data_IF_201829659744
#
_entry.id   IF_201829659744
#
_cell.length_a   1.000
_cell.length_b   1.000
_cell.length_c   1.000
_cell.angle_alpha   90.00
_cell.angle_beta   90.00
_cell.angle_gamma   90.00
#
_symmetry.space_group_name_H-M   'P 1'
#
loop_
_entity.id
_entity.type
_entity.pdbx_description
1 polymer ?
#
# COMPACT_ATOMS: atom_id res chain seq x y z
N UNK A 1 29.99 -4.13 -8.00
CA UNK A 1 29.95 -3.89 -9.37
C UNK A 1 28.74 -2.56 -9.82
N UNK A 2 28.97 -1.87 -10.55
CA UNK A 2 28.42 -0.70 -10.98
C UNK A 2 27.02 -0.86 -11.66
N UNK A 3 26.48 0.52 -11.89
CA UNK A 3 24.88 0.43 -12.09
C UNK A 3 24.81 0.00 -13.66
N UNK A 4 26.24 0.31 -14.34
CA UNK A 4 25.98 -0.65 -15.86
C UNK A 4 25.63 -1.82 -15.76
N UNK A 5 26.50 -2.78 -14.84
CA UNK A 5 26.11 -4.48 -14.39
C UNK A 5 24.55 -4.50 -14.12
N UNK A 6 24.31 -3.23 -13.21
CA UNK A 6 22.76 -4.01 -12.78
C UNK A 6 21.84 -3.27 -13.58
N UNK A 7 21.79 -2.44 -14.61
CA UNK A 7 21.29 -2.49 -15.90
C UNK A 7 21.22 -2.99 -16.94
N UNK A 8 22.31 -3.85 -17.06
CA UNK A 8 22.78 -5.29 -18.21
C UNK A 8 21.54 -6.40 -17.16
N UNK A 9 22.14 -6.41 -16.35
CA UNK A 9 21.42 -7.87 -15.49
C UNK A 9 19.65 -7.59 -15.89
N UNK A 10 18.93 -6.21 -15.39
CA UNK A 10 17.86 -5.89 -15.29
C UNK A 10 17.26 -5.86 -16.36
N UNK A 11 18.05 -5.16 -17.34
CA UNK A 11 17.46 -5.34 -18.87
C UNK A 11 17.37 -6.71 -19.86
N UNK A 12 18.49 -7.59 -18.94
CA UNK A 12 18.92 -8.67 -19.74
C UNK A 12 17.47 -9.52 -20.11
N UNK A 13 16.36 -9.44 -19.33
CA UNK A 13 15.15 -10.27 -19.55
C UNK A 13 14.31 -9.56 -20.21
N UNK A 14 14.33 -8.45 -20.67
CA UNK A 14 13.87 -8.02 -21.37
C UNK A 14 13.17 -8.13 -22.78
N UNK A 15 14.18 -8.97 -23.67
CA UNK A 15 14.10 -9.50 -23.88
C UNK A 15 13.93 -10.88 -24.62
N UNK A 16 13.62 -11.41 -23.22
CA UNK A 16 13.09 -12.88 -22.99
C UNK A 16 11.64 -13.20 -23.25
N UNK A 17 11.53 -13.87 -23.12
CA UNK A 17 9.30 -14.68 -23.45
C UNK A 17 9.48 -14.30 -21.69
N UNK A 18 8.10 -14.22 -21.65
CA UNK A 18 7.64 -13.89 -20.27
C UNK A 18 7.43 -15.61 -19.15
N UNK A 19 7.04 -16.38 -20.07
CA UNK A 19 7.61 -17.53 -19.15
C UNK A 19 9.13 -17.50 -18.22
N UNK A 20 10.03 -17.14 -19.79
CA UNK A 20 11.16 -17.76 -19.23
C UNK A 20 11.68 -16.27 -18.03
N UNK A 21 11.70 -15.42 -18.40
CA UNK A 21 11.70 -14.16 -17.76
C UNK A 21 10.89 -14.18 -16.06
N UNK A 22 10.03 -15.02 -16.16
CA UNK A 22 9.46 -15.26 -14.80
C UNK A 22 9.86 -15.78 -14.13
N UNK A 23 11.03 -16.30 -14.88
CA UNK A 23 12.11 -17.78 -13.64
C UNK A 23 12.91 -17.04 -12.76
N UNK A 24 13.12 -15.77 -13.19
CA UNK A 24 14.20 -14.66 -12.31
C UNK A 24 13.84 -13.27 -11.92
N UNK A 25 12.00 -13.59 -11.69
CA UNK A 25 11.18 -12.74 -11.00
C UNK A 25 11.79 -12.07 -9.82
N UNK A 26 11.78 -12.98 -9.02
CA UNK A 26 12.63 -12.60 -7.82
C UNK A 26 13.93 -11.76 -7.78
N UNK A 27 14.60 -12.04 -8.45
CA UNK A 27 16.14 -11.20 -8.37
C UNK A 27 15.57 -9.75 -9.46
N UNK A 28 14.71 -10.04 -10.12
CA UNK A 28 14.38 -8.45 -11.19
C UNK A 28 13.96 -8.05 -10.11
N UNK A 29 13.06 -8.10 -8.79
CA UNK A 29 12.16 -7.01 -7.96
C UNK A 29 13.38 -6.60 -7.63
N UNK A 30 14.06 -7.97 -6.62
CA UNK A 30 15.37 -6.81 -5.98
C UNK A 30 16.49 -6.19 -6.51
N UNK A 31 16.75 -5.88 -7.60
CA UNK A 31 16.89 -4.98 -8.81
C UNK A 31 16.78 -3.84 -8.87
N UNK A 32 15.02 -4.13 -9.42
CA UNK A 32 14.42 -2.81 -9.61
C UNK A 32 14.19 -2.12 -7.85
N UNK A 33 13.96 -2.73 -7.01
CA UNK A 33 13.92 -2.29 -5.60
C UNK A 33 15.15 -1.45 -5.39
N UNK A 34 16.23 -2.01 -5.64
CA UNK A 34 18.00 -1.82 -4.94
C UNK A 34 18.16 -0.19 -5.75
N UNK A 35 17.84 -0.37 -7.39
CA UNK A 35 17.63 0.96 -8.27
C UNK A 35 16.77 1.69 -7.76
N UNK A 36 15.56 1.83 -7.10
CA UNK A 36 14.74 2.62 -6.74
C UNK A 36 15.42 3.66 -5.26
N UNK A 37 15.85 2.24 -4.35
CA UNK A 37 16.64 3.31 -3.17
C UNK A 37 17.97 4.12 -3.70
N UNK A 38 18.68 3.44 -4.20
CA UNK A 38 19.96 4.25 -4.59
C UNK A 38 19.56 5.87 -5.11
N UNK A 39 18.39 5.56 -5.79
CA UNK A 39 17.62 6.93 -6.70
C UNK A 39 17.25 8.00 -5.43
N UNK A 40 16.69 7.57 -4.63
CA UNK A 40 16.11 8.17 -3.48
C UNK A 40 17.46 8.90 -3.08
N UNK A 41 18.26 8.14 -2.96
CA UNK A 41 19.71 8.48 -2.19
C UNK A 41 20.24 9.60 -2.88
N UNK A 42 20.58 9.33 -4.54
CA UNK A 42 20.64 10.50 -5.32
C UNK A 42 20.22 11.94 -5.32
N UNK A 43 19.37 11.68 -5.10
CA UNK A 43 18.17 12.40 -5.21
C UNK A 43 18.25 13.54 -4.13
N UNK A 44 18.54 13.15 -2.45
CA UNK A 44 18.63 13.93 -1.72
C UNK A 44 20.10 14.32 -1.64
N UNK A 45 21.08 14.27 -2.33
CA UNK A 45 22.38 15.01 -2.22
C UNK A 45 22.20 15.15 -3.23
N UNK A 46 21.49 15.35 -4.48
CA UNK A 46 21.41 16.30 -5.49
C UNK A 46 20.57 17.53 -4.92
N UNK A 47 19.63 17.51 -4.18
CA UNK A 47 18.78 18.38 -3.32
C UNK A 47 19.69 19.22 -2.69
N UNK A 48 20.66 18.64 -1.71
CA UNK A 48 21.60 19.15 -1.11
C UNK A 48 22.68 20.24 -1.85
N UNK A 49 22.90 19.62 -2.55
CA UNK A 49 24.30 20.02 -3.54
C UNK A 49 23.95 21.30 -4.23
N UNK A 50 22.45 21.77 -4.69
CA UNK A 50 21.77 22.30 -5.47
C UNK A 50 21.79 23.83 -4.61
N UNK A 51 21.31 23.36 -3.55
CA UNK A 51 20.80 24.37 -2.28
C UNK A 51 22.00 24.87 -1.56
N UNK A 52 23.20 24.20 -1.65
CA UNK A 52 24.70 24.69 -1.34
C UNK A 52 25.22 25.81 -2.82
N UNK A 53 25.08 25.32 -3.88
CA UNK A 53 25.29 26.16 -5.15
C UNK A 53 24.18 27.33 -5.42
N UNK A 54 23.17 26.99 -5.35
CA UNK A 54 21.74 28.29 -5.21
C UNK A 54 21.98 28.06 -6.65
N UNK A 55 21.96 26.75 -7.18
CA UNK A 55 22.00 26.74 -8.40
C UNK A 55 20.94 25.62 -9.00
N UNK A 56 19.88 25.88 -10.26
CA UNK A 56 18.96 24.72 -10.68
C UNK A 56 19.33 24.99 -11.74
N UNK A 57 19.57 24.39 -12.90
CA UNK A 57 19.72 24.35 -13.77
C UNK A 57 18.36 23.62 -14.48
N UNK A 58 17.87 23.75 -16.13
CA UNK A 58 17.18 22.92 -16.92
C UNK A 58 17.47 21.63 -16.90
N UNK A 59 17.97 21.27 -16.83
CA UNK A 59 18.55 19.49 -16.90
C UNK A 59 18.44 19.03 -15.76
N UNK A 60 18.86 19.70 -14.40
CA UNK A 60 18.34 19.14 -13.46
C UNK A 60 17.11 19.24 -13.01
N UNK A 61 16.92 20.18 -12.57
CA UNK A 61 15.12 19.92 -12.87
C UNK A 61 14.44 18.75 -13.69
N UNK A 62 14.73 18.23 -14.67
CA UNK A 62 14.05 17.50 -15.52
C UNK A 62 14.66 16.07 -14.69
N UNK A 63 16.17 16.31 -14.16
CA UNK A 63 16.31 14.91 -13.91
C UNK A 63 15.52 14.44 -12.32
N UNK A 64 15.56 15.59 -12.09
CA UNK A 64 14.80 15.52 -10.12
C UNK A 64 13.49 15.24 -10.75
N UNK A 65 12.55 15.82 -11.57
CA UNK A 65 10.93 15.40 -12.17
C UNK A 65 11.22 13.77 -13.02
N UNK A 66 12.15 13.45 -13.54
CA UNK A 66 12.11 11.96 -13.65
C UNK A 66 12.23 10.76 -12.42
N UNK A 67 13.35 11.19 -11.66
CA UNK A 67 13.36 10.72 -10.67
C UNK A 67 11.83 10.52 -9.47
N UNK A 68 11.45 11.86 -9.42
CA UNK A 68 10.12 12.14 -8.54
C UNK A 68 9.30 11.14 -9.51
N UNK A 69 8.83 11.07 -10.55
CA UNK A 69 7.71 10.39 -11.13
C UNK A 69 8.08 8.70 -11.31
N UNK A 70 9.08 8.33 -11.74
CA UNK A 70 10.05 6.55 -11.01
C UNK A 70 8.98 6.71 -9.72
N UNK A 71 9.81 7.16 -8.96
CA UNK A 71 9.51 6.73 -7.24
C UNK A 71 7.58 7.09 -7.20
N UNK A 72 7.12 8.15 -7.56
CA UNK A 72 5.45 8.08 -7.54
C UNK A 72 5.27 6.51 -8.22
N UNK A 73 5.58 6.26 -9.56
CA UNK A 73 5.03 4.90 -10.25
C UNK A 73 5.45 3.48 -9.07
N UNK A 74 6.28 3.65 -8.77
CA UNK A 74 6.90 2.63 -7.89
C UNK A 74 5.35 2.86 -6.56
N UNK A 75 5.11 3.63 -5.76
CA UNK A 75 4.10 3.97 -4.98
C UNK A 75 3.21 3.43 -5.24
N UNK A 76 2.34 4.03 -6.77
CA UNK A 76 1.50 4.06 -7.10
C UNK A 76 1.03 2.75 -7.08
N UNK A 77 1.90 1.43 -7.55
CA UNK A 77 1.91 0.21 -8.06
C UNK A 77 1.87 -0.17 -6.37
N UNK A 78 2.27 0.05 -5.87
CA UNK A 78 2.41 -0.72 -4.84
C UNK A 78 1.07 -0.92 -3.34
N UNK A 79 0.43 0.28 -4.24
CA UNK A 79 -0.71 0.95 -3.16
C UNK A 79 -1.98 0.11 -4.15
N UNK A 80 -1.69 -0.29 -5.46
CA UNK A 80 -2.80 -0.93 -6.05
C UNK A 80 -2.70 -2.41 -5.57
N UNK A 81 -0.91 -2.87 -5.37
CA UNK A 81 -0.96 -4.56 -4.74
C UNK A 81 -1.64 -4.42 -3.65
N UNK A 82 -1.47 -3.46 -2.17
CA UNK A 82 -2.20 -3.77 -1.43
C UNK A 82 -3.80 -3.66 -1.28
N UNK A 83 -4.33 -2.91 -2.38
CA UNK A 83 -6.22 -3.02 -3.03
C UNK A 83 -6.33 -4.33 -2.82
N UNK A 84 -5.00 -5.00 -3.73
CA UNK A 84 -6.02 -6.28 -4.62
C UNK A 84 -5.61 -7.01 -3.30
N UNK A 85 -4.85 -6.74 -2.32
CA UNK A 85 -4.18 -8.09 -1.42
C UNK A 85 -3.28 -8.58 -1.59
N UNK A 86 -2.32 -7.77 -2.61
CA UNK A 86 -1.11 -8.31 -3.03
C UNK A 86 0.08 -8.08 -2.42
N UNK A 87 0.36 -7.51 -1.36
CA UNK A 87 1.07 -6.98 -1.26
C UNK A 87 2.09 -7.64 0.03
N UNK A 88 3.61 -7.09 -0.93
CA UNK A 88 5.20 -8.43 -1.06
C UNK A 88 4.66 -9.51 -1.87
N UNK A 89 4.09 -10.10 -2.48
CA UNK A 89 3.93 -10.77 -3.45
C UNK A 89 4.10 -10.26 -4.81
N UNK A 90 4.68 -11.32 -5.31
CA UNK A 90 5.36 -11.53 -6.62
C UNK A 90 4.16 -12.02 -7.67
N UNK A 91 3.69 -13.30 -7.44
CA UNK A 91 2.69 -13.66 -7.86
C UNK A 91 1.58 -13.55 -7.70
N UNK A 92 0.08 -13.18 -7.65
CA UNK A 92 -0.88 -12.96 -6.80
C UNK A 92 -2.18 -13.28 -7.89
N UNK A 93 -2.99 -14.20 -7.68
CA UNK A 93 -4.15 -14.93 -7.67
C UNK A 93 -5.22 -14.07 -7.42
N UNK A 94 -6.32 -14.29 -8.72
CA UNK A 94 -7.31 -13.01 -7.97
C UNK A 94 -8.46 -14.24 -8.66
N UNK A 95 -9.68 -13.43 -8.83
CA UNK A 95 -11.13 -14.49 -8.96
C UNK A 95 -11.57 -13.86 -9.80
N UNK A 96 -11.02 -13.00 -10.35
CA UNK A 96 -11.71 -12.08 -11.80
C UNK A 96 -11.32 -13.31 -12.98
N UNK A 97 -12.71 -13.91 -13.81
CA UNK A 97 -12.14 -14.46 -14.91
C UNK A 97 -11.45 -13.92 -16.29
N UNK A 98 -10.71 -14.67 -16.86
CA UNK A 98 -10.20 -13.97 -17.86
C UNK A 98 -11.19 -13.66 -19.07
N UNK A 99 -11.16 -12.49 -19.70
CA UNK A 99 -12.12 -12.35 -20.78
C UNK A 99 -11.60 -12.62 -21.46
N UNK A 100 -11.86 -13.46 -22.92
CA UNK A 100 -11.04 -13.64 -24.51
C UNK A 100 -11.04 -12.17 -25.15
N UNK A 101 -12.17 -11.34 -24.93
CA UNK A 101 -11.68 -10.16 -25.39
C UNK A 101 -10.80 -9.20 -25.25
N UNK A 102 -9.64 -9.72 -23.98
CA UNK A 102 -8.97 -8.57 -24.10
C UNK A 102 -7.96 -9.54 -24.58
N UNK A 103 -7.59 -10.76 -24.83
CA UNK A 103 -6.59 -11.49 -25.35
C UNK A 103 -7.31 -13.03 -25.87
N UNK A 104 -7.55 -13.03 -26.92
CA UNK A 104 -7.70 -14.81 -26.78
C UNK A 104 -6.59 -15.83 -27.47
N UNK A 105 -5.39 -15.48 -27.06
CA UNK A 105 -4.29 -15.84 -27.20
C UNK A 105 -4.22 -17.24 -26.11
N UNK A 106 -3.00 -17.84 -26.44
CA UNK A 106 -3.30 -19.39 -25.93
C UNK A 106 -2.23 -19.07 -24.83
N UNK A 107 -2.24 -19.84 -23.81
CA UNK A 107 -0.93 -19.84 -23.27
C UNK A 107 0.35 -19.97 -23.73
N UNK A 108 0.31 -20.80 -24.12
CA UNK A 108 1.51 -20.62 -25.16
C UNK A 108 2.04 -19.74 -25.83
N UNK A 109 1.09 -19.48 -26.02
CA UNK A 109 1.35 -18.32 -27.33
C UNK A 109 1.77 -17.03 -26.21
N UNK A 110 1.52 -16.68 -25.21
CA UNK A 110 1.26 -15.52 -24.10
C UNK A 110 3.00 -15.94 -23.73
N UNK A 111 2.99 -17.25 -22.70
CA UNK A 111 3.84 -17.68 -22.36
C UNK A 111 5.37 -17.81 -22.84
N UNK A 112 5.23 -18.39 -23.85
CA UNK A 112 6.50 -18.81 -24.75
C UNK A 112 7.23 -18.05 -25.95
N UNK A 113 6.03 -17.02 -26.32
CA UNK A 113 6.19 -16.73 -27.34
C UNK A 113 6.31 -14.90 -27.52
N UNK A 114 5.91 -14.89 -26.43
CA UNK A 114 6.03 -13.28 -26.18
C UNK A 114 6.38 -12.44 -25.07
N UNK A 115 7.22 -11.22 -25.35
CA UNK A 115 8.10 -10.71 -24.22
C UNK A 115 6.89 -9.97 -23.33
N UNK A 116 7.15 -9.35 -22.28
CA UNK A 116 6.51 -8.61 -21.38
C UNK A 116 6.60 -7.22 -21.87
N UNK A 117 7.19 -6.74 -22.78
CA UNK A 117 6.71 -5.39 -23.79
C UNK A 117 5.58 -5.70 -24.21
N UNK A 118 5.53 -6.82 -25.34
CA UNK A 118 4.73 -7.18 -26.10
C UNK A 118 3.58 -7.14 -25.55
N UNK A 119 3.52 -7.96 -24.46
CA UNK A 119 2.43 -8.07 -23.70
C UNK A 119 1.77 -7.08 -23.39
N UNK A 120 2.33 -6.01 -22.52
CA UNK A 120 2.06 -4.98 -21.91
C UNK A 120 1.15 -4.40 -22.94
N UNK A 121 2.00 -4.22 -24.46
CA UNK A 121 1.54 -3.22 -25.49
C UNK A 121 0.12 -3.92 -25.82
N UNK A 122 -0.42 -5.35 -25.75
CA UNK A 122 -1.54 -6.05 -26.14
C UNK A 122 -2.75 -5.57 -25.26
N UNK A 123 -2.23 -5.62 -24.36
CA UNK A 123 -3.67 -5.42 -23.21
C UNK A 123 -3.67 -4.47 -22.79
N UNK A 124 -2.70 -3.32 -22.94
CA UNK A 124 -3.17 -2.05 -22.48
C UNK A 124 -4.16 -1.17 -23.05
N UNK A 125 -4.96 -1.42 -23.24
CA UNK A 125 -6.38 -0.89 -24.00
C UNK A 125 -7.25 -1.55 -22.64
N UNK A 126 -6.72 -2.45 -21.76
CA UNK A 126 -7.84 -3.27 -21.14
C UNK A 126 -7.40 -3.24 -19.39
N UNK A 127 -6.25 -2.13 -19.51
CA UNK A 127 -5.39 -2.58 -17.81
C UNK A 127 -6.61 -2.00 -17.12
N UNK A 128 -6.71 -0.95 -17.23
CA UNK A 128 -7.61 0.06 -16.36
C UNK A 128 -9.14 -1.09 -16.26
N UNK A 129 -9.50 -1.39 -17.14
CA UNK A 129 -11.06 -2.50 -16.79
C UNK A 129 -10.19 -3.66 -16.18
N UNK A 130 -9.40 -3.86 -16.27
CA UNK A 130 -9.09 -5.07 -15.28
C UNK A 130 -8.58 -4.79 -13.63
N UNK A 131 -8.05 -3.80 -13.69
CA UNK A 131 -7.61 -3.25 -12.65
C UNK A 131 -8.88 -2.86 -11.42
N UNK A 132 -9.65 -2.20 -12.17
CA UNK A 132 -10.90 -2.26 -11.76
C UNK A 132 -11.75 -3.07 -11.11
N UNK A 133 -11.87 -4.51 -12.22
CA UNK A 133 -12.36 -6.04 -11.72
C UNK A 133 -11.81 -6.40 -10.44
N UNK A 134 -10.22 -6.44 -10.63
CA UNK A 134 -10.07 -6.75 -9.59
C UNK A 134 -10.30 -6.30 -8.36
N UNK A 135 -9.84 -5.00 -7.88
CA UNK A 135 -10.32 -3.83 -6.95
C UNK A 135 -11.55 -4.67 -6.57
N UNK A 136 -12.96 -4.60 -7.74
CA UNK A 136 -13.96 -4.71 -6.97
C UNK A 136 -14.38 -6.25 -6.30
N UNK A 137 -13.32 -7.23 -6.86
CA UNK A 137 -13.42 -8.34 -6.57
C UNK A 137 -12.94 -8.58 -5.35
N UNK A 138 -11.91 -7.87 -5.15
CA UNK A 138 -11.13 -7.88 -3.35
C UNK A 138 -11.75 -6.82 -2.75
N UNK A 139 -12.73 -5.91 -2.89
CA UNK A 139 -13.85 -5.51 -1.97
C UNK A 139 -14.98 -6.14 -1.39
N UNK A 140 -15.47 -6.99 -2.84
CA UNK A 140 -16.58 -7.97 -2.05
C UNK A 140 -15.66 -9.03 -1.25
N UNK A 141 -14.81 -9.36 -1.81
CA UNK A 141 -14.36 -10.60 -0.43
C UNK A 141 -13.93 -9.99 0.26
N UNK A 142 -13.59 -8.74 0.90
CA UNK A 142 -13.02 -8.05 1.96
C UNK A 142 -13.75 -8.15 2.81
N UNK A 143 -15.23 -7.72 1.96
CA UNK A 143 -16.56 -7.57 2.86
C UNK A 143 -16.94 -8.53 3.27
N UNK A 144 -17.25 -9.42 2.55
CA UNK A 144 -17.66 -10.80 2.82
C UNK A 144 -16.46 -11.74 4.59
N UNK A 145 -15.53 -11.58 4.46
CA UNK A 145 -14.44 -11.64 5.63
C UNK A 145 -14.70 -10.83 6.34
N UNK A 146 -15.07 -9.87 7.00
CA UNK A 146 -15.45 -8.19 7.31
C UNK A 146 -16.58 -8.63 7.94
N UNK A 147 -17.67 -9.46 7.10
CA UNK A 147 -18.71 -9.63 7.46
C UNK A 147 -18.61 -10.88 8.87
N UNK A 148 -18.18 -11.81 8.35
CA UNK A 148 -17.84 -12.85 9.25
C UNK A 148 -16.82 -12.34 10.41
N UNK A 149 -16.14 -12.02 10.77
CA UNK A 149 -15.36 -11.34 11.45
C UNK A 149 -15.63 -10.76 12.25
N UNK A 150 -16.97 -9.86 11.78
CA UNK A 150 -17.65 -8.83 12.45
C UNK A 150 -18.46 -9.28 13.75
N UNK A 151 -19.04 -10.44 13.16
CA UNK A 151 -20.03 -11.49 14.12
C UNK A 151 -19.21 -11.70 15.03
N UNK A 152 -18.02 -12.51 14.85
CA UNK A 152 -17.05 -13.46 15.58
C UNK A 152 -16.72 -11.95 16.82
N UNK A 153 -16.24 -10.91 16.40
CA UNK A 153 -15.29 -10.17 17.34
C UNK A 153 -16.81 -9.26 17.94
N UNK A 154 -17.99 -9.16 17.53
CA UNK A 154 -19.10 -8.14 17.56
C UNK A 154 -19.67 -9.25 18.96
N UNK A 155 -19.30 -11.06 19.07
CA UNK A 155 -19.97 -11.89 20.65
C UNK A 155 -18.85 -11.23 21.63
N UNK A 156 -17.09 -11.23 20.54
CA UNK A 156 -16.00 -11.03 21.65
C UNK A 156 -16.38 -9.47 22.17
N UNK A 157 -16.66 -8.48 21.64
CA UNK A 157 -16.85 -7.29 22.33
C UNK A 157 -18.26 -7.12 23.22
N UNK A 158 -19.33 -8.42 23.18
CA UNK A 158 -20.01 -7.89 23.57
C UNK A 158 -19.75 -9.17 25.11
N UNK A 159 -19.12 -9.89 24.97
CA UNK A 159 -18.40 -10.81 26.44
C UNK A 159 -17.78 -9.55 26.80
N UNK A 160 -16.62 -9.09 26.55
CA UNK A 160 -16.00 -7.51 27.16
C UNK A 160 -16.51 -6.66 27.31
N UNK A 161 -17.49 -6.17 26.73
CA UNK A 161 -18.36 -5.29 27.05
C UNK A 161 -19.00 -5.52 28.19
N UNK A 162 -19.94 -6.76 28.00
CA UNK A 162 -20.33 -7.05 29.84
C UNK A 162 -19.98 -6.76 31.04
N UNK A 163 -18.51 -6.52 31.01
CA UNK A 163 -17.70 -6.91 32.17
C UNK A 163 -16.70 -6.09 32.47
N UNK A 164 -16.29 -5.25 31.24
CA UNK A 164 -15.41 -3.76 31.48
C UNK A 164 -16.42 -2.82 31.37
N UNK A 165 -17.15 -2.93 30.71
CA UNK A 165 -17.98 -1.78 30.68
C UNK A 165 -18.93 -1.41 31.56
N UNK A 166 -19.41 -2.48 33.01
CA UNK A 166 -20.18 -2.30 33.98
C UNK A 166 -18.61 -2.05 34.90
N UNK A 167 -17.64 -2.39 35.00
CA UNK A 167 -16.86 -1.46 35.74
C UNK A 167 -16.50 -0.03 35.27
N UNK A 168 -16.68 0.53 33.83
CA UNK A 168 -16.52 2.02 33.30
C UNK A 168 -17.59 2.72 33.52
N UNK A 169 -18.79 2.12 33.91
CA UNK A 169 -19.95 2.58 33.99
C UNK A 169 -19.75 2.99 35.82
N UNK A 170 -19.26 1.95 36.54
CA UNK A 170 -19.39 2.30 37.89
C UNK A 170 -18.76 3.39 38.51
N UNK A 171 -17.41 3.03 37.53
CA UNK A 171 -16.58 4.26 37.86
C UNK A 171 -17.15 5.77 37.70
N UNK A 172 -17.50 5.91 36.25
CA UNK A 172 -18.25 7.11 36.11
C UNK A 172 -18.94 7.54 37.43
N UNK A 173 -19.92 6.55 37.57
CA UNK A 173 -20.65 6.63 38.73
C UNK A 173 -20.16 6.96 40.09
N UNK A 174 -19.43 6.41 40.46
CA UNK A 174 -18.44 6.99 42.01
C UNK A 174 -17.60 8.63 41.54
N UNK A 175 -17.68 8.89 40.26
CA UNK A 175 -16.86 9.77 39.73
C UNK A 175 -17.20 10.83 39.98
N UNK A 176 -19.05 10.70 39.47
CA UNK A 176 -19.82 11.71 39.37
C UNK A 176 -20.32 11.77 41.05
N UNK A 177 -20.56 10.82 42.05
CA UNK A 177 -20.68 11.06 43.45
C UNK A 177 -20.40 11.63 43.60
N UNK A 178 -19.03 11.06 44.25
CA UNK A 178 -17.59 11.46 44.35
C UNK A 178 -17.74 13.63 44.45
N UNK A 179 -17.39 13.72 42.98
CA UNK A 179 -17.55 15.25 42.91
C UNK A 179 -18.86 15.86 43.54
N UNK A 180 -20.26 15.59 43.06
CA UNK A 180 -21.42 16.18 43.84
C UNK A 180 -20.91 16.42 45.55
N UNK A 181 -20.41 15.19 45.87
CA UNK A 181 -20.66 15.30 47.73
C UNK A 181 -18.88 16.49 47.29
N UNK A 182 -18.19 16.73 47.16
CA UNK A 182 -16.84 17.35 47.06
C UNK A 182 -17.31 18.60 46.99
N UNK A 183 -18.46 18.79 45.73
CA UNK A 183 -19.19 20.22 45.40
C UNK A 183 -19.90 20.63 46.73
N UNK A 184 -20.19 20.02 47.03
CA UNK A 184 -21.69 19.98 48.43
C UNK A 184 -20.51 20.31 49.97
N UNK A 185 -19.48 19.66 50.36
CA UNK A 185 -18.66 19.58 51.19
C UNK A 185 -17.62 21.56 50.83
N UNK A 186 -17.09 21.93 49.74
CA UNK A 186 -16.95 22.67 49.28
C UNK A 186 -17.95 23.97 49.44
N UNK A 187 -19.45 23.96 49.07
CA UNK A 187 -20.22 24.99 49.13
C UNK A 187 -20.58 24.87 50.66
N UNK A 188 -20.77 23.94 51.54
CA UNK A 188 -20.22 24.16 52.82
C UNK A 188 -19.25 25.01 54.07
N UNK A 189 -18.65 24.76 53.60
CA UNK A 189 -16.91 25.28 53.87
C UNK A 189 -17.32 26.84 53.23
N UNK A 190 -17.56 26.96 52.08
CA UNK A 190 -17.57 28.38 51.51
C UNK A 190 -18.83 29.49 52.50
N UNK A 191 -20.01 28.40 52.88
CA UNK A 191 -21.34 28.99 53.76
C UNK A 191 -20.47 29.50 54.91
N UNK A 192 -20.03 28.81 55.08
CA UNK A 192 -19.75 28.84 56.55
C UNK A 192 -18.25 29.29 57.14
N UNK A 193 -17.71 29.50 55.80
CA UNK A 193 -16.52 31.04 55.85
C UNK A 193 -17.54 32.31 55.95
N UNK A 194 -18.21 32.47 55.28
CA UNK A 194 -19.46 33.54 54.73
C UNK A 194 -20.28 33.90 55.98
N UNK A 195 -19.95 33.19 56.69
CA UNK A 195 -20.75 33.75 58.31
C UNK A 195 -20.30 33.79 59.41
#
# INVERSE_FOLDING_TARGET
VGLGAFFLGFLGAAGSTMGAASITLTVQARQLLSGIVQQQSNLLRAIEAQQHLLKLTVWGIKQLQARVLALERYLRDQQLLGIWGCSGKLICTTTVPWNSSWSNKXFXDIWDNMTWLQWDKEISNYTEXIYSLIEESQNQQEKNEQDLLALDKWASLWNWFDITNWLWYIXIFIMIVGGLIALRIVFTVLNXINR
#
